data_IF_406427171742
#
_entry.id   IF_406427171742
#
_cell.length_a   1.000
_cell.length_b   1.000
_cell.length_c   1.000
_cell.angle_alpha   90.00
_cell.angle_beta   90.00
_cell.angle_gamma   90.00
#
_symmetry.space_group_name_H-M   'P 1'
#
loop_
_entity.id
_entity.type
_entity.pdbx_description
1 polymer ?
#
# COMPACT_ATOMS: atom_id res chain seq x y z
N UNK A 1 14.27 2.28 20.38
CA UNK A 1 14.41 1.07 21.14
C UNK A 1 13.03 0.30 21.47
N UNK A 2 12.34 1.29 22.25
CA UNK A 2 11.29 1.09 22.86
C UNK A 2 10.14 0.05 21.93
N UNK A 3 9.88 0.28 20.91
CA UNK A 3 9.03 -0.53 19.84
C UNK A 3 9.73 -1.45 19.54
N UNK A 4 10.89 -2.05 19.33
CA UNK A 4 11.77 -3.17 18.98
C UNK A 4 11.42 -4.17 20.38
N UNK A 5 10.79 -4.22 21.14
CA UNK A 5 10.57 -5.02 22.17
C UNK A 5 8.77 -5.54 21.85
N UNK A 6 8.12 -4.67 21.23
CA UNK A 6 6.78 -4.83 20.84
C UNK A 6 6.47 -6.05 19.70
N UNK A 7 5.12 -6.82 19.93
CA UNK A 7 5.05 -7.64 18.95
C UNK A 7 3.81 -7.03 18.31
N UNK A 8 4.00 -6.96 16.92
CA UNK A 8 2.73 -6.38 16.03
C UNK A 8 3.19 -4.69 15.35
N UNK A 9 4.43 -4.47 15.55
CA UNK A 9 5.00 -3.15 15.36
C UNK A 9 5.56 -2.66 14.13
N UNK A 10 5.73 -4.01 13.81
CA UNK A 10 7.11 -3.92 12.46
C UNK A 10 6.92 -2.76 11.82
N UNK A 11 5.65 -2.18 11.10
CA UNK A 11 5.44 -1.00 10.73
C UNK A 11 5.81 0.21 10.87
N UNK A 12 5.41 0.64 12.28
CA UNK A 12 5.56 1.82 13.24
C UNK A 12 7.62 1.49 13.40
N UNK A 13 8.13 0.98 13.64
CA UNK A 13 9.36 0.50 13.61
C UNK A 13 10.26 0.61 12.39
N UNK A 14 9.75 0.53 11.20
CA UNK A 14 10.21 0.59 9.93
C UNK A 14 10.32 2.52 9.81
N UNK A 15 8.78 3.01 9.82
CA UNK A 15 8.59 4.82 9.79
C UNK A 15 10.11 4.85 10.70
N UNK A 16 10.33 4.66 12.27
CA UNK A 16 11.32 5.00 12.78
C UNK A 16 12.65 5.10 12.33
N UNK A 17 12.72 3.52 11.93
CA UNK A 17 14.08 3.46 11.50
C UNK A 17 14.65 4.32 9.94
N UNK A 18 13.40 4.65 8.86
CA UNK A 18 13.60 5.59 8.08
C UNK A 18 13.68 7.06 8.91
N UNK A 19 13.22 7.64 9.62
CA UNK A 19 13.26 8.76 10.38
C UNK A 19 14.37 8.97 11.12
N UNK A 20 14.95 7.66 11.52
CA UNK A 20 16.06 8.32 12.23
C UNK A 20 17.32 8.38 10.96
N UNK A 21 17.42 7.95 10.27
CA UNK A 21 18.06 8.35 8.55
C UNK A 21 17.89 9.60 8.21
N UNK A 22 16.61 10.11 8.32
CA UNK A 22 16.29 10.98 7.81
C UNK A 22 17.11 12.40 8.87
N UNK A 23 16.92 11.79 10.56
CA UNK A 23 17.71 12.90 11.14
C UNK A 23 19.45 12.54 11.21
N UNK A 24 19.66 12.14 10.49
CA UNK A 24 21.11 12.65 10.07
C UNK A 24 21.99 11.38 10.89
N UNK A 25 21.21 10.38 11.31
CA UNK A 25 21.74 8.71 11.61
C UNK A 25 22.19 7.90 9.93
N UNK A 26 23.24 7.54 9.79
CA UNK A 26 23.40 6.62 8.96
C UNK A 26 22.61 5.12 8.66
N UNK A 27 22.81 4.44 7.15
CA UNK A 27 21.50 3.60 7.72
C UNK A 27 22.31 2.03 8.09
N UNK A 28 23.40 2.17 8.28
CA UNK A 28 24.30 1.49 8.86
C UNK A 28 24.19 1.59 10.44
N UNK A 29 24.34 2.64 11.15
CA UNK A 29 24.34 2.78 12.03
C UNK A 29 22.77 2.52 13.08
N UNK A 30 21.91 2.22 12.29
CA UNK A 30 20.20 2.10 12.42
C UNK A 30 20.61 0.45 12.28
N UNK A 31 21.08 -0.10 11.64
CA UNK A 31 20.70 -1.57 11.06
C UNK A 31 21.84 -2.21 12.48
N UNK A 32 23.21 -1.54 12.45
CA UNK A 32 23.83 -2.03 13.72
C UNK A 32 22.88 -2.13 14.88
N UNK A 33 22.16 -0.87 15.53
CA UNK A 33 21.57 -0.85 16.33
C UNK A 33 20.50 -2.11 16.64
N UNK A 34 19.87 -2.20 15.29
CA UNK A 34 18.59 -3.42 15.04
C UNK A 34 19.33 -4.36 15.38
N UNK A 35 20.18 -4.74 14.54
CA UNK A 35 21.13 -6.09 14.92
C UNK A 35 21.57 -6.60 16.09
N UNK A 36 21.86 -5.27 17.12
CA UNK A 36 22.54 -5.56 18.63
C UNK A 36 21.01 -5.48 19.47
N UNK A 37 20.08 -5.07 19.39
CA UNK A 37 18.71 -5.37 20.07
C UNK A 37 18.28 -6.46 19.80
N UNK A 38 18.35 -7.18 18.22
CA UNK A 38 18.09 -8.80 17.87
C UNK A 38 18.76 -9.68 18.82
N UNK A 39 19.92 -9.46 18.85
CA UNK A 39 21.22 -10.40 19.30
C UNK A 39 20.92 -10.58 20.97
N UNK A 40 20.60 -9.32 21.38
CA UNK A 40 20.69 -9.58 22.87
C UNK A 40 19.01 -9.71 23.54
N UNK A 41 17.86 -9.88 22.67
CA UNK A 41 16.93 -10.73 22.91
C UNK A 41 15.89 -9.17 23.42
N UNK A 42 16.46 -7.98 22.89
CA UNK A 42 15.79 -7.01 23.08
C UNK A 42 14.74 -6.36 22.22
N UNK A 43 14.33 -7.09 20.69
CA UNK A 43 13.82 -6.87 20.30
C UNK A 43 13.26 -8.18 19.19
N UNK A 44 12.35 -8.39 18.71
CA UNK A 44 11.29 -8.98 17.79
C UNK A 44 11.11 -8.52 16.48
N UNK A 45 11.94 -7.35 16.09
CA UNK A 45 11.74 -6.85 14.65
C UNK A 45 12.50 -7.74 13.41
N UNK A 46 11.34 -8.31 13.03
CA UNK A 46 11.32 -8.98 11.91
C UNK A 46 11.30 -8.12 10.42
N UNK A 47 11.86 -7.85 9.79
CA UNK A 47 12.21 -6.93 8.65
C UNK A 47 11.12 -7.04 8.02
N UNK A 48 10.44 -5.37 7.63
CA UNK A 48 9.27 -4.89 7.21
C UNK A 48 8.68 -5.89 6.08
N UNK A 49 10.08 -6.69 5.57
CA UNK A 49 9.73 -7.63 4.21
C UNK A 49 9.35 -8.86 5.06
N UNK A 50 9.48 -9.32 6.06
CA UNK A 50 9.24 -10.39 6.85
C UNK A 50 7.67 -10.47 6.98
N UNK A 51 7.34 -9.19 7.66
CA UNK A 51 6.02 -8.91 7.93
C UNK A 51 4.91 -8.64 6.80
N UNK A 52 4.97 -8.85 5.59
CA UNK A 52 4.19 -8.98 4.23
C UNK A 52 4.33 -10.10 3.99
N UNK A 53 3.72 -11.13 4.59
CA UNK A 53 3.29 -12.28 3.97
C UNK A 53 2.86 -12.26 2.26
N UNK A 54 3.70 -12.19 1.65
CA UNK A 54 3.55 -12.62 0.08
C UNK A 54 4.46 -12.89 -0.88
N UNK A 55 4.27 -13.24 -1.88
CA UNK A 55 5.36 -13.43 -2.93
C UNK A 55 5.45 -12.49 -3.78
N UNK A 56 4.83 -10.81 -3.12
CA UNK A 56 4.58 -9.68 -4.49
C UNK A 56 5.46 -9.03 -3.90
N UNK A 57 6.33 -8.02 -4.84
CA UNK A 57 7.61 -6.98 -4.37
C UNK A 57 6.51 -5.89 -3.59
N UNK A 58 7.23 -5.84 -2.63
CA UNK A 58 6.87 -4.54 -1.77
C UNK A 58 6.56 -3.56 -2.57
N UNK A 59 7.94 -2.86 -3.28
CA UNK A 59 7.73 -1.61 -3.64
C UNK A 59 8.75 -0.48 -2.91
N UNK A 60 8.59 0.92 -3.75
CA UNK A 60 9.05 1.55 -3.29
C UNK A 60 7.93 2.35 -2.45
N UNK A 61 8.80 2.97 -1.15
CA UNK A 61 7.60 4.34 -0.64
C UNK A 61 6.46 4.81 -1.69
N UNK A 62 5.35 5.24 -1.43
CA UNK A 62 4.70 5.79 -2.63
C UNK A 62 4.64 7.42 -2.26
N UNK A 63 5.65 8.02 -2.40
CA UNK A 63 5.81 9.66 -2.04
C UNK A 63 4.77 10.63 -2.95
N UNK A 64 5.14 10.12 -4.29
CA UNK A 64 4.27 10.72 -5.38
C UNK A 64 2.98 11.51 -4.65
N UNK A 65 1.85 10.01 -4.24
CA UNK A 65 0.86 9.86 -3.55
C UNK A 65 0.48 10.25 -2.54
N UNK A 66 1.43 10.08 -1.11
CA UNK A 66 1.67 10.36 -0.15
C UNK A 66 0.36 11.24 0.59
N UNK A 67 0.31 12.21 -0.36
CA UNK A 67 -0.59 13.61 0.13
C UNK A 67 -2.10 13.26 0.32
N UNK A 68 -2.42 12.36 -0.28
CA UNK A 68 -3.71 11.09 -0.76
C UNK A 68 -3.96 10.03 0.66
N UNK A 69 -3.13 9.95 1.53
CA UNK A 69 -2.96 8.72 2.00
C UNK A 69 -2.94 9.43 3.38
N UNK A 70 -3.82 8.15 4.53
CA UNK A 70 -3.22 8.38 5.83
C UNK A 70 -2.60 7.10 6.13
N UNK A 71 -0.88 7.56 7.09
CA UNK A 71 -0.34 6.23 6.88
C UNK A 71 0.30 5.95 5.39
N UNK A 72 0.92 4.87 5.28
CA UNK A 72 2.23 4.71 4.54
C UNK A 72 1.67 3.67 4.05
N UNK A 73 1.91 3.45 2.54
CA UNK A 73 1.78 2.90 1.33
C UNK A 73 3.05 2.29 0.63
N UNK A 74 3.09 1.53 -0.30
CA UNK A 74 4.36 0.69 -1.19
C UNK A 74 3.81 0.90 -2.58
N UNK A 75 4.56 0.87 -3.78
CA UNK A 75 3.81 0.92 -4.68
C UNK A 75 5.18 0.14 -5.62
N UNK A 76 4.52 -1.05 -5.99
CA UNK A 76 5.80 -1.61 -7.28
C UNK A 76 5.02 -1.62 -8.63
N UNK A 77 5.72 -1.33 -9.68
CA UNK A 77 5.46 -1.17 -11.12
C UNK A 77 5.29 -2.50 -11.38
N UNK A 78 4.47 -3.39 -11.84
CA UNK A 78 4.73 -4.47 -12.54
C UNK A 78 4.96 -4.79 -14.27
N UNK A 79 5.77 -4.96 -14.27
CA UNK A 79 6.08 -5.20 -15.85
C UNK A 79 6.50 -6.76 -16.44
N UNK A 80 5.46 -6.93 -17.41
CA UNK A 80 6.15 -8.49 -18.57
C UNK A 80 7.40 -8.53 -18.32
N UNK A 81 7.72 -9.84 -18.16
CA UNK A 81 8.67 -9.83 -18.25
C UNK A 81 9.21 -10.37 -19.88
N UNK A 82 8.64 -10.55 -20.88
CA UNK A 82 9.19 -10.25 -22.20
C UNK A 82 8.89 -9.01 -22.68
N UNK A 83 8.63 -7.82 -21.89
CA UNK A 83 8.90 -6.44 -22.32
C UNK A 83 10.18 -6.39 -22.20
N UNK A 84 10.69 -4.68 -23.85
CA UNK A 84 11.80 -4.52 -23.72
C UNK A 84 12.01 -3.60 -22.65
N UNK A 85 13.54 -3.22 -22.85
CA UNK A 85 14.08 -1.91 -22.55
C UNK A 85 13.18 -0.87 -22.83
N UNK A 86 12.55 0.37 -22.31
CA UNK A 86 12.46 1.59 -22.86
C UNK A 86 10.44 0.79 -23.31
N UNK A 87 10.09 0.12 -23.50
CA UNK A 87 9.07 -0.13 -23.94
C UNK A 87 7.70 -0.30 -22.58
N UNK A 88 6.71 0.41 -22.58
CA UNK A 88 5.59 0.28 -21.53
C UNK A 88 4.49 -0.55 -21.52
N UNK A 89 3.94 -0.87 -20.89
CA UNK A 89 2.61 -2.17 -21.34
C UNK A 89 1.68 -1.01 -21.34
N UNK A 90 0.57 -1.75 -22.32
CA UNK A 90 -0.66 -1.05 -22.26
C UNK A 90 -1.89 -1.50 -21.18
N UNK A 91 -1.57 -1.95 -20.25
CA UNK A 91 -2.12 -1.95 -19.43
C UNK A 91 -1.31 -1.99 -17.99
N UNK A 92 -1.34 -0.79 -17.25
CA UNK A 92 -1.05 -0.49 -16.13
C UNK A 92 -1.15 -1.61 -14.99
N UNK A 93 0.10 -2.04 -14.28
CA UNK A 93 -0.19 -3.02 -13.24
C UNK A 93 0.64 -2.39 -12.04
N UNK A 94 0.20 -2.34 -10.94
CA UNK A 94 0.80 -1.80 -9.72
C UNK A 94 0.67 -2.85 -8.39
N UNK A 95 1.67 -3.19 -7.95
CA UNK A 95 1.07 -4.10 -6.43
C UNK A 95 1.07 -2.57 -5.66
N UNK A 96 0.19 -2.57 -5.06
CA UNK A 96 0.17 -1.36 -3.64
C UNK A 96 -0.19 -2.26 -2.56
N UNK A 97 0.82 -1.99 -1.68
CA UNK A 97 1.05 -2.08 -0.17
C UNK A 97 0.96 -1.14 0.77
N UNK A 98 0.02 -1.72 1.30
CA UNK A 98 -0.66 -0.72 2.76
C UNK A 98 0.12 -1.29 3.85
N UNK A 99 0.29 -0.31 4.93
CA UNK A 99 0.89 -0.73 6.11
C UNK A 99 -0.23 -0.72 7.00
N UNK A 100 0.04 -1.42 8.25
CA UNK A 100 -1.65 -1.32 9.06
C UNK A 100 -2.13 -0.50 9.29
N UNK A 101 -3.21 0.36 9.28
CA UNK A 101 -4.14 1.47 9.26
C UNK A 101 -4.02 2.20 8.43
N UNK A 102 -2.93 1.84 6.78
CA UNK A 102 -3.32 2.68 6.07
C UNK A 102 -4.55 2.86 4.90
N UNK A 103 -4.87 4.02 4.52
CA UNK A 103 -5.88 3.88 3.72
C UNK A 103 -5.74 5.14 2.45
N UNK A 104 -6.14 4.79 1.72
CA UNK A 104 -6.43 6.63 0.85
C UNK A 104 -7.50 7.56 1.15
N UNK A 105 -7.50 8.48 0.76
CA UNK A 105 -8.86 9.71 0.54
C UNK A 105 -10.11 8.76 -0.51
N UNK A 106 -11.34 9.10 -0.42
CA UNK A 106 -11.98 9.38 -1.35
C UNK A 106 -11.68 9.28 -2.52
N UNK A 107 -11.86 8.94 -3.44
CA UNK A 107 -11.59 9.11 -4.93
C UNK A 107 -12.97 8.44 -5.77
N UNK A 108 -12.41 9.62 -7.07
CA UNK A 108 -13.46 8.58 -8.48
C UNK A 108 -12.24 8.45 -9.35
N UNK A 109 -12.50 7.39 -10.11
CA UNK A 109 -11.57 7.04 -11.39
C UNK A 109 -12.70 7.73 -12.65
N UNK A 110 -12.25 8.49 -13.92
CA UNK A 110 -13.26 8.42 -14.46
C UNK A 110 -12.26 8.18 -15.67
N UNK A 111 -12.82 7.34 -16.80
CA UNK A 111 -12.97 6.78 -18.29
C UNK A 111 -12.39 5.35 -17.97
N UNK A 112 -12.02 5.16 -17.14
CA UNK A 112 -11.68 3.30 -16.68
C UNK A 112 -12.51 2.94 -15.39
N UNK A 113 -12.49 1.88 -15.24
CA UNK A 113 -13.06 0.98 -14.34
C UNK A 113 -11.44 0.56 -13.53
N UNK A 114 -11.63 0.63 -12.38
CA UNK A 114 -10.47 -0.17 -11.38
C UNK A 114 -10.64 -1.35 -11.17
N UNK A 115 -9.75 -2.54 -11.27
CA UNK A 115 -10.06 -3.78 -10.41
C UNK A 115 -8.66 -4.20 -9.64
N UNK A 116 -9.06 -4.27 -8.81
CA UNK A 116 -8.39 -4.84 -7.44
C UNK A 116 -7.94 -6.40 -7.29
N UNK A 117 -6.94 -6.97 -7.08
CA UNK A 117 -6.96 -8.53 -6.73
C UNK A 117 -6.30 -8.22 -5.79
N UNK A 118 -6.91 -8.66 -4.27
CA UNK A 118 -6.35 -9.06 -3.47
C UNK A 118 -4.79 -10.13 -2.88
N UNK A 119 -4.12 -9.53 -2.80
CA UNK A 119 -2.97 -10.92 -3.05
C UNK A 119 -2.19 -11.05 -1.30
N UNK A 120 -2.15 -10.65 -0.39
CA UNK A 120 -1.59 -10.53 0.83
C UNK A 120 -2.76 -9.37 1.63
N UNK A 121 -3.05 -10.38 3.23
CA UNK A 121 -3.09 -9.81 4.12
C UNK A 121 -4.30 -9.09 4.20
N UNK A 122 -5.19 -8.08 5.37
CA UNK A 122 -6.63 -7.87 5.17
C UNK A 122 -6.58 -6.76 5.05
N UNK A 123 -7.73 -6.14 4.37
CA UNK A 123 -8.08 -4.74 3.40
C UNK A 123 -9.22 -4.46 3.83
N UNK A 124 -10.06 -3.51 3.75
CA UNK A 124 -11.26 -2.49 3.55
C UNK A 124 -11.19 -2.12 2.38
N UNK A 125 -12.58 -2.38 1.73
CA UNK A 125 -13.11 -1.48 -0.01
C UNK A 125 -14.54 -0.96 1.00
N UNK A 126 -14.58 0.36 0.62
CA UNK A 126 -16.04 0.71 0.39
C UNK A 126 -16.67 1.97 -0.68
N UNK A 127 -18.16 1.73 -1.10
CA UNK A 127 -18.37 2.95 -1.77
C UNK A 127 -18.88 3.79 -0.72
N UNK A 128 -19.12 5.20 -1.65
CA UNK A 128 -19.73 5.85 -0.77
C UNK A 128 -21.16 5.64 -0.72
N UNK A 129 -21.85 5.90 0.69
CA UNK A 129 -22.89 5.52 1.18
C UNK A 129 -23.31 4.15 1.39
N UNK A 130 -22.45 2.85 1.16
CA UNK A 130 -22.57 1.42 1.66
C UNK A 130 -21.48 1.61 2.58
N UNK A 131 -21.91 0.37 3.43
CA UNK A 131 -21.14 -0.51 4.26
C UNK A 131 -19.69 -0.84 3.56
N UNK A 132 -18.55 -0.76 4.14
CA UNK A 132 -17.41 -0.98 4.24
C UNK A 132 -17.66 -2.36 4.54
N UNK A 133 -16.38 -3.10 3.43
CA UNK A 133 -16.35 -4.40 2.84
C UNK A 133 -15.04 -5.03 3.05
N UNK A 134 -14.77 -5.69 4.19
CA UNK A 134 -13.37 -6.72 4.15
C UNK A 134 -13.29 -7.26 3.57
N UNK A 135 -11.53 -7.19 2.77
CA UNK A 135 -10.97 -8.08 1.71
C UNK A 135 -9.85 -8.76 2.33
N UNK A 136 -9.85 -9.62 1.87
CA UNK A 136 -8.79 -10.49 2.32
C UNK A 136 -8.17 -11.07 0.96
N UNK A 137 -6.71 -11.99 1.00
CA UNK A 137 -6.24 -12.41 -0.36
C UNK A 137 -7.54 -13.48 -1.13
N UNK A 138 -7.48 -13.40 -2.71
CA UNK A 138 -8.17 -14.18 -2.97
C UNK A 138 -9.55 -13.01 -3.79
N UNK A 139 -9.67 -12.46 -2.66
CA UNK A 139 -11.15 -11.61 -3.23
C UNK A 139 -10.66 -10.08 -4.60
N UNK A 140 -11.69 -10.54 -5.01
CA UNK A 140 -11.36 -9.73 -6.82
C UNK A 140 -12.58 -8.26 -6.48
N UNK A 141 -12.26 -7.19 -5.92
CA UNK A 141 -13.29 -5.91 -6.65
C UNK A 141 -12.54 -5.53 -7.86
N UNK A 142 -14.47 -5.24 -8.42
CA UNK A 142 -14.62 -4.32 -9.67
C UNK A 142 -15.28 -3.38 -9.23
N UNK A 143 -14.44 -2.26 -10.05
CA UNK A 143 -15.05 -0.75 -9.46
C UNK A 143 -15.30 0.12 -10.31
N UNK A 144 -16.82 0.05 -10.99
CA UNK A 144 -17.37 0.86 -12.29
C UNK A 144 -16.21 2.30 -12.24
N UNK A 145 -16.10 3.02 -13.03
CA UNK A 145 -16.02 4.31 -13.60
C UNK A 145 -16.95 5.17 -12.87
N UNK A 146 -16.65 6.72 -12.26
CA UNK A 146 -17.60 7.34 -11.31
C UNK A 146 -18.06 6.71 -10.18
N UNK A 147 -17.47 5.81 -9.38
CA UNK A 147 -17.85 5.02 -8.36
C UNK A 147 -16.89 5.91 -7.48
N UNK A 148 -17.41 6.83 -6.47
CA UNK A 148 -16.96 7.67 -5.33
C UNK A 148 -16.42 6.32 -4.01
N UNK A 149 -15.25 5.97 -4.14
CA UNK A 149 -14.25 4.66 -2.98
C UNK A 149 -13.35 4.73 -2.36
N UNK A 150 -13.29 4.28 -1.12
CA UNK A 150 -12.09 4.07 -0.90
C UNK A 150 -11.50 2.78 -0.57
N UNK A 151 -10.18 2.83 -0.48
CA UNK A 151 -9.54 1.27 -0.18
C UNK A 151 -8.52 1.55 0.42
N UNK A 152 -8.03 0.59 1.75
CA UNK A 152 -6.92 0.47 2.52
C UNK A 152 -6.61 -0.86 3.19
N UNK A 153 -5.65 -0.72 4.17
CA UNK A 153 -5.70 -1.95 5.24
C UNK A 153 -6.23 -1.71 6.53
N UNK A 154 -6.62 -3.31 6.84
CA UNK A 154 -7.39 -3.37 8.42
C UNK A 154 -6.07 -2.69 9.39
N UNK A 155 -6.27 -2.24 10.76
CA UNK A 155 -5.65 -1.70 11.82
C UNK A 155 -4.60 -2.78 12.05
N UNK A 156 -4.69 -3.78 11.89
CA UNK A 156 -3.97 -4.59 12.08
C UNK A 156 -3.14 -5.68 11.25
N UNK A 157 -3.18 -5.35 10.33
CA UNK A 157 -2.83 -6.03 8.80
C UNK A 157 -2.06 -5.33 7.91
N UNK A 158 -0.99 -5.91 7.67
CA UNK A 158 -0.41 -5.32 6.31
C UNK A 158 -1.86 -5.95 5.19
N UNK A 159 -1.84 -5.24 3.86
CA UNK A 159 -2.70 -5.42 2.87
C UNK A 159 -2.03 -5.17 1.76
N UNK A 160 -1.86 -6.39 1.04
CA UNK A 160 -1.90 -6.18 -0.63
C UNK A 160 -2.24 -6.60 -1.50
N UNK A 161 -2.53 -5.50 -2.82
CA UNK A 161 -3.61 -5.80 -4.11
C UNK A 161 -3.15 -5.33 -5.24
N UNK A 162 -3.33 -6.07 -6.25
CA UNK A 162 -2.82 -5.76 -7.64
C UNK A 162 -3.77 -5.30 -8.36
N UNK A 163 -3.66 -3.83 -8.20
CA UNK A 163 -4.33 -2.75 -9.39
C UNK A 163 -4.11 -2.30 -10.56
N UNK A 164 -4.99 -2.43 -11.51
CA UNK A 164 -5.11 -2.17 -12.96
C UNK A 164 -6.34 -1.26 -13.18
N UNK A 165 -6.30 -0.59 -14.04
CA UNK A 165 -7.17 -0.02 -14.75
C UNK A 165 -7.75 -0.34 -16.62
N UNK A 166 -8.87 -0.71 -16.27
CA UNK A 166 -9.76 -1.28 -17.74
C UNK A 166 -10.60 0.16 -18.47
N UNK A 167 -9.84 0.00 -19.49
CA UNK A 167 -10.37 1.86 -20.14
C UNK A 167 -12.25 1.31 -20.34
N UNK A 168 -12.78 2.10 -19.99
CA UNK A 168 -14.05 2.23 -20.63
C UNK A 168 -14.67 2.83 -22.56
N UNK A 169 -15.52 2.44 -22.68
CA UNK A 169 -15.38 2.17 -24.06
C UNK A 169 -15.26 4.00 -24.58
N UNK A 170 -14.81 4.07 -25.77
CA UNK A 170 -14.07 5.67 -26.39
C UNK A 170 -13.01 6.15 -25.37
N UNK A 171 -12.60 5.81 -24.14
CA UNK A 171 -11.12 6.61 -23.79
C UNK A 171 -10.56 5.66 -23.42
N UNK A 172 -9.07 6.73 -23.16
CA UNK A 172 -7.74 5.60 -22.87
C UNK A 172 -7.60 5.44 -21.66
N UNK A 173 -6.93 4.02 -21.59
CA UNK A 173 -6.06 3.95 -20.13
C UNK A 173 -5.38 5.24 -19.41
N UNK A 174 -5.84 5.87 -18.17
CA UNK A 174 -5.06 6.53 -17.70
C UNK A 174 -4.77 8.01 -18.53
N UNK A 175 -5.87 8.61 -19.50
CA UNK A 175 -6.16 9.19 -20.19
C UNK A 175 -7.08 10.80 -18.86
N UNK A 176 -7.37 9.94 -17.97
CA UNK A 176 -8.27 11.17 -17.49
C UNK A 176 -7.46 10.99 -16.01
N UNK A 177 -7.13 12.15 -15.00
CA UNK A 177 -6.81 11.92 -13.77
C UNK A 177 -7.92 11.43 -12.88
N UNK A 178 -7.62 10.72 -11.63
CA UNK A 178 -8.16 10.22 -10.42
C UNK A 178 -8.50 11.44 -9.69
N UNK A 179 -9.77 12.01 -9.61
CA UNK A 179 -10.48 12.59 -8.95
C UNK A 179 -10.45 11.90 -7.30
N UNK A 180 -9.12 13.56 -6.72
CA UNK A 180 -9.18 12.84 -5.34
C UNK A 180 -9.90 13.98 -4.46
N UNK A 181 -9.91 13.14 -3.30
CA UNK A 181 -11.35 14.08 -2.50
C UNK A 181 -10.88 13.96 -0.98
N UNK A 182 -11.71 14.22 0.06
CA UNK A 182 -11.53 14.42 1.52
C UNK A 182 -10.80 12.67 1.66
N UNK A 183 -10.04 12.98 3.45
CA UNK A 183 -9.75 11.69 3.56
C UNK A 183 -10.60 11.19 4.33
N UNK A 184 -10.53 9.68 4.16
CA UNK A 184 -11.39 9.16 5.08
C UNK A 184 -11.54 9.27 6.63
N UNK A 185 -12.54 9.50 7.56
CA UNK A 185 -12.00 10.33 8.52
C UNK A 185 -12.48 8.71 9.50
N UNK A 186 -11.69 8.88 11.08
CA UNK A 186 -11.44 7.54 12.00
C UNK A 186 -13.11 7.15 12.12
N UNK A 187 -13.82 7.40 12.36
CA UNK A 187 -15.38 7.00 11.99
C UNK A 187 -15.56 6.50 11.13
N UNK A 188 -15.50 6.83 9.61
CA UNK A 188 -15.98 5.88 8.90
C UNK A 188 -14.87 4.37 8.45
N UNK A 189 -13.64 4.45 9.00
CA UNK A 189 -12.95 3.21 9.29
C UNK A 189 -12.66 2.62 10.00
#
# INVERSE_FOLDING_TARGET
AALSSLKGVAPQLASHKAGAVNMGNTQEQVDELCKYLRDNGLSQCDNAADAVAGDWPLGNPNVNYAQFFIGNSHLANLRPVNLGEGESTALPCNNVTFEPGCRHNWHIHHGARQILICVSGRGWYQEWGKPAIALKAGDIVDIPEGVKHWHGAQADSWFQHIATHIAVENTQPGSAPNEWLEPVSDEEY
#
